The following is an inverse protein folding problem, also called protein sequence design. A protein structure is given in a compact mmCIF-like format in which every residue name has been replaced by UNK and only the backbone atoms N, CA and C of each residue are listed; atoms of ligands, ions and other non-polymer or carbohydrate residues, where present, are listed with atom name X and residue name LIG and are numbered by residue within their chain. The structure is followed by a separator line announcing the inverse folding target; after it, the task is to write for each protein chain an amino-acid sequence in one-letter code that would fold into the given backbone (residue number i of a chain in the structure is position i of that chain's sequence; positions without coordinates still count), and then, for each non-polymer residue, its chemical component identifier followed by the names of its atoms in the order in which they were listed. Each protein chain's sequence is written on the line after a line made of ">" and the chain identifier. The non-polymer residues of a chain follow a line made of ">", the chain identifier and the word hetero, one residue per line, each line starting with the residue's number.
data_IF_238480247293
#
_entry.id   IF_238480247293
#
_cell.length_a   1.000
_cell.length_b   1.000
_cell.length_c   1.000
_cell.angle_alpha   90.00
_cell.angle_beta   90.00
_cell.angle_gamma   90.00
#
_symmetry.space_group_name_H-M   'P 1'
#
loop_
_entity.id
_entity.type
_entity.pdbx_description
1 polymer ?
#
# COMPACT_ATOMS: atom_id res chain seq x y z
N UNK A 1 4.55 8.72 -33.37
CA UNK A 1 3.67 8.67 -31.54
C UNK A 1 4.99 8.45 -30.92
N UNK A 2 4.86 9.48 -30.30
CA UNK A 2 5.67 8.55 -28.97
C UNK A 2 4.81 8.60 -27.53
N UNK A 3 5.08 7.30 -27.24
CA UNK A 3 4.38 6.24 -26.55
C UNK A 3 4.79 6.97 -24.78
N UNK A 4 4.39 8.00 -23.93
CA UNK A 4 4.44 8.20 -23.21
C UNK A 4 4.29 7.07 -21.95
N UNK A 5 5.28 7.02 -21.24
CA UNK A 5 4.55 6.28 -20.51
C UNK A 5 3.60 6.55 -19.60
N UNK A 6 2.84 5.97 -19.03
CA UNK A 6 1.69 6.39 -18.45
C UNK A 6 2.39 6.40 -16.33
N UNK A 7 2.16 7.49 -16.18
CA UNK A 7 2.60 7.67 -14.67
C UNK A 7 2.08 6.45 -13.74
N UNK A 8 3.26 5.92 -13.21
CA UNK A 8 3.11 4.90 -12.04
C UNK A 8 3.02 5.19 -10.66
N UNK A 9 2.06 5.10 -9.43
CA UNK A 9 1.97 5.93 -8.30
C UNK A 9 2.32 4.13 -8.05
N UNK A 10 3.06 4.35 -6.53
CA UNK A 10 3.62 3.13 -5.77
C UNK A 10 3.09 3.12 -4.61
N UNK A 11 1.62 2.33 -4.74
CA UNK A 11 0.65 2.33 -3.74
C UNK A 11 0.50 0.70 -3.41
N UNK A 12 -0.34 0.35 -2.19
CA UNK A 12 -0.35 -1.09 -2.02
C UNK A 12 -2.61 -1.05 -1.56
N UNK A 13 -2.48 -0.81 -2.02
CA UNK A 13 -4.50 -1.05 -1.94
C UNK A 13 -4.43 -2.79 -2.29
N UNK A 14 -5.22 -3.42 -1.16
CA UNK A 14 -6.26 -4.19 -0.78
C UNK A 14 -6.64 -4.65 -2.40
N UNK A 15 -6.37 -5.66 -3.24
CA UNK A 15 -7.42 -5.75 -4.45
C UNK A 15 -7.75 -6.78 -4.61
N UNK A 16 -9.53 -7.17 -4.88
CA UNK A 16 -10.03 -8.49 -5.16
C UNK A 16 -9.95 -8.50 -7.01
N UNK A 17 -9.23 -9.90 -7.23
CA UNK A 17 -9.34 -10.03 -8.65
C UNK A 17 -10.69 -11.30 -8.93
N UNK A 18 -11.54 -11.23 -9.58
CA UNK A 18 -12.90 -12.13 -10.16
C UNK A 18 -12.55 -12.56 -11.69
N UNK A 19 -12.58 -13.93 -11.76
CA UNK A 19 -12.27 -13.80 -13.17
C UNK A 19 -13.30 -15.53 -13.14
N UNK A 20 -13.51 -16.53 -14.15
CA UNK A 20 -14.24 -17.48 -14.46
C UNK A 20 -14.36 -18.48 -12.93
N UNK A 21 -14.98 -18.48 -12.10
CA UNK A 21 -15.24 -19.55 -11.09
C UNK A 21 -13.93 -19.06 -10.21
N UNK A 22 -12.99 -18.41 -9.91
CA UNK A 22 -11.90 -18.15 -9.06
C UNK A 22 -12.21 -16.80 -8.71
N UNK A 23 -11.94 -16.44 -7.62
CA UNK A 23 -11.55 -15.48 -6.84
C UNK A 23 -10.21 -15.18 -5.60
N UNK A 24 -9.65 -14.13 -6.27
CA UNK A 24 -7.97 -13.95 -5.41
C UNK A 24 -8.13 -12.87 -4.99
N UNK A 25 -7.21 -12.41 -4.31
CA UNK A 25 -6.63 -12.18 -3.12
C UNK A 25 -5.70 -10.85 -3.37
N UNK A 26 -5.24 -10.05 -3.32
CA UNK A 26 -3.73 -9.42 -3.50
C UNK A 26 -3.70 -7.87 -2.98
N UNK A 27 -2.76 -7.28 -3.64
CA UNK A 27 -2.11 -6.28 -3.18
C UNK A 27 -1.50 -5.53 -4.34
N UNK A 28 -1.96 -4.30 -4.91
CA UNK A 28 -0.93 -3.23 -5.77
C UNK A 28 -0.06 -3.12 -5.37
N UNK A 29 1.18 -3.54 -6.55
CA UNK A 29 2.16 -3.12 -6.22
C UNK A 29 2.66 -1.42 -7.10
N UNK A 30 1.72 -1.25 -8.14
CA UNK A 30 1.69 0.39 -8.32
C UNK A 30 0.52 0.33 -9.43
N UNK A 31 -0.20 1.58 -9.75
CA UNK A 31 -1.37 1.67 -10.14
C UNK A 31 -1.13 3.04 -11.33
N UNK A 32 -1.73 3.05 -12.37
CA UNK A 32 -2.19 3.81 -13.43
C UNK A 32 -3.53 4.33 -14.02
N UNK A 33 -2.89 4.92 -14.87
CA UNK A 33 -4.58 5.00 -15.49
C UNK A 33 -5.04 4.26 -16.54
N UNK A 34 -3.58 2.94 -16.89
CA UNK A 34 -3.64 2.48 -18.13
C UNK A 34 -3.58 0.85 -17.75
N UNK A 35 -3.80 0.84 -16.20
CA UNK A 35 -3.36 -0.83 -15.36
C UNK A 35 -3.07 -0.75 -14.58
N UNK A 36 -3.01 -1.71 -14.09
CA UNK A 36 -2.39 -2.09 -12.17
C UNK A 36 -1.11 -3.01 -12.32
N UNK A 37 -0.54 -3.05 -11.55
CA UNK A 37 0.65 -4.47 -11.11
C UNK A 37 0.02 -4.98 -9.91
N UNK A 38 -0.55 -5.88 -9.48
CA UNK A 38 -0.47 -6.75 -8.54
C UNK A 38 0.16 -7.72 -7.99
N UNK A 39 0.43 -7.60 -6.82
CA UNK A 39 1.17 -8.63 -6.24
C UNK A 39 -0.13 -9.82 -5.46
N UNK A 40 0.02 -11.18 -5.63
CA UNK A 40 -0.99 -12.34 -5.66
C UNK A 40 -0.39 -13.72 -5.65
N UNK A 41 -0.95 -14.36 -4.95
CA UNK A 41 -0.99 -16.02 -4.77
C UNK A 41 -1.69 -16.24 -5.86
N UNK A 42 -1.58 -16.48 -7.64
CA UNK A 42 -2.63 -16.50 -8.38
C UNK A 42 -2.58 -17.77 -9.54
N UNK A 43 -3.23 -18.85 -9.67
CA UNK A 43 -3.81 -19.92 -10.77
C UNK A 43 -4.02 -18.86 -11.94
N UNK A 44 -4.49 -17.64 -11.77
CA UNK A 44 -4.66 -16.78 -13.43
C UNK A 44 -3.83 -16.96 -14.11
N UNK A 45 -4.29 -16.84 -15.39
CA UNK A 45 -3.10 -17.34 -17.01
C UNK A 45 -3.28 -15.83 -17.25
N UNK A 46 -2.09 -15.88 -18.51
CA UNK A 46 -1.92 -14.84 -19.43
C UNK A 46 -3.10 -14.83 -20.14
N UNK A 47 -3.46 -13.63 -20.86
CA UNK A 47 -4.42 -13.18 -22.15
C UNK A 47 -5.84 -13.58 -21.01
N UNK A 48 -6.34 -13.55 -19.63
CA UNK A 48 -7.13 -13.66 -19.39
C UNK A 48 -7.80 -12.22 -18.91
N UNK A 49 -9.45 -12.02 -19.19
CA UNK A 49 -10.27 -11.55 -18.85
C UNK A 49 -10.39 -11.27 -17.13
N UNK A 50 -10.42 -9.83 -16.59
CA UNK A 50 -10.32 -10.15 -15.37
C UNK A 50 -11.05 -9.02 -14.54
N UNK A 51 -12.10 -9.21 -13.80
CA UNK A 51 -12.87 -7.68 -13.03
C UNK A 51 -12.04 -7.59 -11.50
N UNK A 52 -11.58 -6.00 -11.82
CA UNK A 52 -10.74 -5.87 -10.44
C UNK A 52 -11.61 -4.97 -9.85
N UNK A 53 -11.75 -5.14 -8.04
CA UNK A 53 -12.51 -4.18 -7.22
C UNK A 53 -10.96 -3.82 -6.65
N UNK A 54 -10.93 -2.32 -6.48
CA UNK A 54 -9.55 -1.74 -5.97
C UNK A 54 -9.95 -1.28 -4.50
N UNK A 55 -9.80 -2.05 -3.25
CA UNK A 55 -9.99 -1.35 -2.45
C UNK A 55 -9.17 0.06 -1.66
N UNK A 56 -9.66 1.19 -1.37
CA UNK A 56 -9.01 2.45 -1.09
C UNK A 56 -9.12 2.04 0.51
N UNK A 57 -8.41 2.47 1.20
CA UNK A 57 -8.20 2.42 2.90
C UNK A 57 -8.69 3.65 2.66
N UNK A 58 -9.27 4.48 3.41
CA UNK A 58 -10.14 6.17 3.58
C UNK A 58 -11.44 6.12 3.99
N UNK A 59 -12.25 4.84 3.37
CA UNK A 59 -13.82 4.88 3.25
C UNK A 59 -14.38 5.81 2.25
N UNK A 60 -13.61 5.72 1.05
CA UNK A 60 -14.06 6.18 -0.08
C UNK A 60 -14.78 4.99 -0.57
N UNK A 61 -15.23 5.35 -1.80
CA UNK A 61 -16.02 3.92 -2.88
C UNK A 61 -14.93 3.52 -3.03
N UNK A 62 -14.72 1.72 -3.02
CA UNK A 62 -14.09 1.35 -3.99
C UNK A 62 -13.40 1.99 -5.04
N UNK A 63 -12.49 1.58 -5.85
CA UNK A 63 -12.68 2.36 -7.44
C UNK A 63 -13.12 0.85 -7.98
N UNK A 64 -13.91 1.03 -8.80
CA UNK A 64 -14.97 -0.50 -8.62
C UNK A 64 -15.35 -0.79 -10.15
N UNK A 65 -14.40 -2.03 -10.55
CA UNK A 65 -14.44 -3.16 -11.34
C UNK A 65 -14.54 -2.36 -13.01
N UNK A 66 -13.17 -2.09 -12.93
CA UNK A 66 -12.70 -2.17 -14.43
C UNK A 66 -12.54 -3.85 -15.07
N UNK A 67 -12.76 -4.02 -16.24
CA UNK A 67 -12.33 -5.22 -17.05
C UNK A 67 -10.94 -5.08 -17.44
N UNK A 68 -9.81 -6.04 -16.95
CA UNK A 68 -8.53 -5.89 -17.48
C UNK A 68 -8.14 -7.02 -17.99
N UNK A 69 -7.24 -7.00 -18.63
CA UNK A 69 -6.45 -7.99 -19.29
C UNK A 69 -5.38 -8.35 -18.74
N UNK A 70 -4.63 -9.51 -18.27
CA UNK A 70 -3.47 -10.21 -17.74
C UNK A 70 -2.59 -9.92 -19.18
N UNK A 71 -1.83 -9.48 -19.06
CA UNK A 71 -0.77 -9.06 -19.71
C UNK A 71 0.89 -10.09 -19.73
N UNK A 72 1.25 -10.29 -17.98
CA UNK A 72 2.35 -11.11 -17.95
C UNK A 72 1.82 -11.55 -16.47
N UNK A 73 2.96 -12.59 -16.23
CA UNK A 73 2.67 -12.99 -14.69
C UNK A 73 4.31 -13.28 -14.74
N UNK A 74 4.80 -13.19 -13.68
CA UNK A 74 6.38 -12.66 -13.26
C UNK A 74 6.40 -12.85 -11.28
N UNK A 75 7.14 -13.91 -11.05
CA UNK A 75 7.34 -14.26 -9.79
C UNK A 75 6.24 -13.65 -8.07
N UNK A 76 4.99 -14.59 -8.64
CA UNK A 76 3.63 -14.03 -7.60
C UNK A 76 3.14 -12.46 -7.98
N UNK A 77 3.31 -11.74 -9.43
CA UNK A 77 2.59 -10.58 -9.87
C UNK A 77 2.11 -11.08 -10.90
N UNK A 78 0.91 -9.91 -11.17
CA UNK A 78 0.44 -10.08 -12.39
C UNK A 78 0.42 -8.58 -13.18
N UNK A 79 0.90 -8.23 -14.13
CA UNK A 79 -0.16 -7.18 -15.04
C UNK A 79 -0.77 -6.99 -15.80
N UNK A 80 -1.64 -5.98 -15.24
CA UNK A 80 -3.01 -5.87 -15.83
C UNK A 80 -3.25 -4.75 -16.62
N UNK A 81 -4.10 -4.88 -18.01
CA UNK A 81 -3.68 -3.44 -18.94
C UNK A 81 -5.96 -3.68 -18.77
N UNK A 82 -6.14 -2.04 -18.58
CA UNK A 82 -7.31 -1.66 -18.31
C UNK A 82 -8.18 -2.21 -20.08
N UNK A 83 -8.93 -2.81 -19.99
CA UNK A 83 -9.41 -3.44 -21.56
C UNK A 83 -10.92 -2.38 -21.41
N UNK A 84 -11.69 -2.42 -20.48
CA UNK A 84 -12.95 -1.22 -20.50
C UNK A 84 -13.00 -0.84 -19.07
N UNK A 85 -13.24 0.21 -18.60
CA UNK A 85 -13.60 1.47 -17.46
C UNK A 85 -14.30 2.71 -18.07
N UNK A 86 -15.70 2.46 -17.20
CA UNK A 86 -16.50 3.50 -17.43
C UNK A 86 -16.54 4.84 -17.10
N UNK A 87 -16.30 5.76 -17.40
CA UNK A 87 -16.00 7.37 -17.80
C UNK A 87 -16.20 7.59 -15.97
N UNK A 88 -17.11 7.23 -15.60
CA UNK A 88 -17.54 7.23 -13.80
C UNK A 88 -16.18 6.65 -12.99
N UNK A 89 -15.61 5.92 -13.61
CA UNK A 89 -14.55 5.18 -12.69
C UNK A 89 -13.15 5.27 -13.31
N UNK A 90 -13.17 5.95 -14.29
CA UNK A 90 -12.04 6.25 -15.00
C UNK A 90 -11.20 7.91 -14.15
N UNK A 91 -12.69 8.41 -13.79
CA UNK A 91 -12.85 9.62 -13.20
C UNK A 91 -12.53 9.60 -11.85
N UNK A 92 -12.85 8.45 -11.11
CA UNK A 92 -12.45 8.44 -9.60
C UNK A 92 -11.32 7.97 -9.99
N UNK A 93 -10.67 7.43 -10.49
CA UNK A 93 -9.21 6.55 -10.47
C UNK A 93 -8.05 7.85 -10.95
N UNK A 94 -8.54 9.33 -11.50
CA UNK A 94 -7.99 9.66 -12.15
C UNK A 94 -7.81 10.86 -10.63
N UNK A 95 -8.89 11.03 -10.37
CA UNK A 95 -8.90 12.25 -9.39
C UNK A 95 -7.90 11.52 -7.86
N UNK A 96 -8.37 9.99 -7.80
CA UNK A 96 -7.59 9.64 -6.72
C UNK A 96 -6.39 9.53 -6.87
N UNK A 97 -5.83 9.57 -8.47
CA UNK A 97 -4.43 9.81 -8.38
C UNK A 97 -3.37 10.84 -8.40
N UNK A 98 -4.38 11.91 -8.59
CA UNK A 98 -4.06 12.91 -8.37
C UNK A 98 -3.93 13.41 -7.00
N UNK A 99 -5.05 13.22 -6.43
CA UNK A 99 -4.61 13.38 -4.60
C UNK A 99 -3.45 12.76 -3.88
N UNK A 100 -3.25 11.73 -4.65
CA UNK A 100 -1.50 10.94 -4.09
C UNK A 100 -0.94 11.44 -4.65
N UNK A 101 -0.57 12.51 -5.23
CA UNK A 101 0.38 13.79 -5.85
C UNK A 101 0.36 14.81 -4.89
N UNK A 102 -0.57 15.20 -4.27
CA UNK A 102 -0.69 16.13 -3.04
C UNK A 102 -0.51 16.03 -1.75
N UNK A 103 -0.60 14.13 -1.33
CA UNK A 103 0.02 13.68 -0.10
C UNK A 103 1.08 13.11 -0.40
N UNK A 104 2.24 13.14 -1.89
CA UNK A 104 3.36 13.77 -1.74
C UNK A 104 4.06 14.69 -2.14
N UNK A 105 3.65 15.82 -1.17
CA UNK A 105 4.89 17.16 -0.15
C UNK A 105 5.77 16.05 -0.26
N UNK A 106 7.02 16.62 -1.26
CA UNK A 106 8.35 16.45 -0.90
C UNK A 106 8.78 16.61 0.99
N UNK A 107 8.89 15.41 1.25
CA UNK A 107 10.03 15.85 2.84
C UNK A 107 11.22 16.73 2.07
N UNK A 108 10.84 17.63 2.82
CA UNK A 108 11.75 19.45 1.93
C UNK A 108 12.93 18.54 2.61
N UNK A 109 14.04 18.39 1.72
CA UNK A 109 15.40 18.19 1.27
C UNK A 109 16.23 19.02 2.70
N UNK A 110 16.46 18.57 4.00
CA UNK A 110 16.88 19.16 4.69
C UNK A 110 18.31 19.43 4.25
N UNK A 111 18.36 21.41 3.59
CA UNK A 111 19.60 21.33 3.29
C UNK A 111 20.33 21.02 4.43
N UNK A 112 21.16 20.47 4.52
CA UNK A 112 22.57 20.27 5.71
C UNK A 112 22.81 21.36 4.51
N UNK A 113 23.59 22.82 5.10
CA UNK A 113 24.67 23.12 4.64
C UNK A 113 25.70 22.32 5.02
N UNK A 114 26.39 21.58 3.64
CA UNK A 114 27.88 20.93 4.01
C UNK A 114 28.91 22.15 4.60
N UNK A 115 29.06 22.73 5.66
CA UNK A 115 29.80 23.18 6.41
C UNK A 115 31.38 22.53 6.53
N UNK A 116 32.08 23.36 5.09
CA UNK A 116 33.42 22.74 5.17
C UNK A 116 34.29 22.80 6.50
N UNK A 117 34.80 22.16 7.09
CA UNK A 117 35.78 22.34 7.93
C UNK A 117 36.33 23.18 8.21
N UNK A 118 36.32 23.90 9.11
CA UNK A 118 37.65 24.84 10.27
C UNK A 118 37.15 25.69 10.68
N UNK A 119 38.24 25.11 12.34
CA UNK A 119 38.43 26.57 13.49
C UNK A 119 37.97 25.57 15.01
N UNK A 120 38.19 25.75 15.82
CA UNK A 120 38.67 24.97 16.98
C UNK A 120 37.72 25.17 17.93
N UNK A 121 38.04 23.75 18.82
CA UNK A 121 37.57 23.31 20.14
C UNK A 121 37.37 24.57 21.00
N UNK A 122 36.37 24.94 21.77
CA UNK A 122 36.31 25.64 23.00
C UNK A 122 34.86 25.66 23.70
N UNK A 123 34.91 25.21 24.76
CA UNK A 123 33.58 25.16 25.79
C UNK A 123 32.06 24.67 25.76
N UNK A 124 32.81 23.10 26.25
CA UNK A 124 31.57 22.04 26.63
C UNK A 124 30.49 23.17 28.00
N UNK A 125 29.06 23.05 27.79
CA UNK A 125 28.34 22.39 28.85
C UNK A 125 27.03 23.06 27.83
N UNK A 126 25.89 22.02 27.73
CA UNK A 126 24.72 21.87 27.12
C UNK A 126 24.17 20.72 27.31
N UNK A 127 23.94 19.68 28.01
CA UNK A 127 22.99 18.36 27.75
C UNK A 127 22.34 17.99 26.44
N UNK A 128 23.24 16.97 25.93
CA UNK A 128 22.57 16.57 24.76
C UNK A 128 21.97 15.34 25.70
N UNK A 129 20.23 15.04 25.21
CA UNK A 129 19.16 14.62 26.01
C UNK A 129 18.66 14.07 24.84
N UNK A 130 18.69 12.71 24.77
CA UNK A 130 18.10 11.79 24.06
C UNK A 130 18.43 11.56 22.73
N UNK A 131 19.58 10.79 21.90
CA UNK A 131 20.02 9.24 22.30
C UNK A 131 18.78 8.84 20.93
N UNK A 132 19.17 9.35 20.03
CA UNK A 132 18.29 8.12 18.74
C UNK A 132 18.24 6.57 18.69
N UNK A 133 18.02 6.06 19.93
CA UNK A 133 17.68 4.60 20.03
C UNK A 133 16.08 4.45 20.00
N UNK A 134 15.32 4.47 19.56
CA UNK A 134 13.69 3.86 20.07
C UNK A 134 12.86 4.07 18.99
N UNK A 135 12.79 4.28 17.87
CA UNK A 135 12.19 4.45 16.12
C UNK A 135 12.46 3.50 15.25
N UNK A 136 13.19 2.44 15.49
CA UNK A 136 12.35 1.42 14.99
C UNK A 136 13.28 -0.24 15.48
N UNK A 137 12.75 -1.35 15.61
CA UNK A 137 11.91 -1.74 15.64
C UNK A 137 11.52 -3.20 16.30
N UNK A 138 9.98 -3.47 17.28
CA UNK A 138 9.81 -5.09 17.39
C UNK A 138 8.13 -5.48 17.51
N UNK A 139 7.69 -6.47 16.89
CA UNK A 139 6.98 -7.15 16.85
C UNK A 139 6.10 -7.44 18.16
N UNK A 140 4.17 -6.81 18.01
CA UNK A 140 3.80 -7.12 18.92
C UNK A 140 3.02 -8.65 18.47
N UNK A 141 3.14 -9.89 18.37
CA UNK A 141 2.21 -10.73 18.55
C UNK A 141 1.24 -10.81 19.48
N UNK A 142 -0.05 -10.88 19.19
CA UNK A 142 -1.51 -10.74 20.04
C UNK A 142 -1.09 -12.05 20.69
N UNK A 143 -1.49 -12.95 21.44
CA UNK A 143 -0.94 -13.96 22.33
C UNK A 143 -2.73 -14.10 22.86
N UNK A 144 -3.38 -15.37 22.41
CA UNK A 144 -4.64 -15.61 22.70
C UNK A 144 -4.37 -15.83 24.51
N UNK A 145 -5.56 -15.42 25.35
CA UNK A 145 -5.59 -16.28 26.63
C UNK A 145 -6.82 -17.29 26.63
N UNK A 146 -6.79 -18.72 26.66
CA UNK A 146 -7.46 -19.17 27.19
C UNK A 146 -7.03 -20.02 28.41
N UNK A 147 -7.70 -19.38 29.84
CA UNK A 147 -7.12 -19.91 31.27
C UNK A 147 -8.08 -19.57 32.22
N UNK A 148 -9.61 -20.09 32.14
CA UNK A 148 -10.22 -20.35 33.07
C UNK A 148 -9.05 -20.79 34.88
N UNK A 149 -10.14 -20.24 36.07
CA UNK A 149 -10.11 -21.31 37.03
C UNK A 149 -10.68 -20.03 38.49
N UNK A 150 -11.67 -20.58 38.74
CA UNK A 150 -12.22 -20.95 40.34
C UNK A 150 -12.17 -19.20 40.93
N UNK A 151 -13.01 -19.33 42.69
CA UNK A 151 -13.97 -20.09 42.83
C UNK A 151 -14.52 -19.73 44.03
N UNK A 152 -15.42 -19.09 44.43
CA UNK A 152 -15.91 -18.66 45.65
C UNK A 152 -17.25 -19.26 46.08
N UNK A 153 -17.61 -20.47 46.51
CA UNK A 153 -18.77 -20.73 47.69
C UNK A 153 -20.32 -20.09 47.66
N UNK A 154 -21.17 -21.07 47.46
CA UNK A 154 -22.51 -21.79 48.20
C UNK A 154 -22.82 -21.31 49.55
N UNK A 155 -23.44 -20.50 49.94
CA UNK A 155 -24.61 -21.13 50.81
C UNK A 155 -26.33 -20.30 50.63
N UNK A 156 -26.86 -21.77 50.58
CA UNK A 156 -28.21 -22.40 51.46
C UNK A 156 -28.99 -21.32 51.65
N UNK A 157 -30.33 -21.08 51.80
CA UNK A 157 -31.16 -22.37 51.79
C UNK A 157 -32.49 -21.96 50.93
#
# INVERSE_FOLDING_TARGET
>A
MAISRAKRWKVQYPVQVFTDGLFVEGRTVDISLQGLRVATESAIREGACVVVRVLVPDGEYPVDCALYTVRWIDQGRIGLEASEISVTEQRRLEDRLASLDQDQEPAVESTIPCMTTEQPITSITGTVAGLWHLFFPRHHVINVPNGSLHSLQRSKQ
#
